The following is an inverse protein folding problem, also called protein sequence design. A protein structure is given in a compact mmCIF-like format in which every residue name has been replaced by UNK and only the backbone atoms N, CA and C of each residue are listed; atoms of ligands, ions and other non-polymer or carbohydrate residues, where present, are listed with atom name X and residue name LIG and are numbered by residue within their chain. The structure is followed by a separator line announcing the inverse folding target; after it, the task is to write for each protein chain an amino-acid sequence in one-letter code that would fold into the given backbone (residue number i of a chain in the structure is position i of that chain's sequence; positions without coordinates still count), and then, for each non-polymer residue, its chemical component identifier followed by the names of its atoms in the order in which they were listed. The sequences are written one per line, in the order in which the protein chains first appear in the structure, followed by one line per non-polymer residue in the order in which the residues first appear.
data_IF_173639255542
#
_entry.id   IF_173639255542
#
_cell.length_a   1.000
_cell.length_b   1.000
_cell.length_c   1.000
_cell.angle_alpha   90.00
_cell.angle_beta   90.00
_cell.angle_gamma   90.00
#
_symmetry.space_group_name_H-M   'P 1'
#
loop_
_entity.id
_entity.type
_entity.pdbx_description
1 polymer ?
#
# COMPACT_ATOMS: atom_id res chain seq x y z
N UNK A 1 -7.63 -8.53 12.40
CA UNK A 1 -6.69 -7.51 12.42
C UNK A 1 -6.90 -6.76 11.12
N UNK A 2 -7.39 -5.55 11.19
CA UNK A 2 -7.53 -4.22 9.83
C UNK A 2 -6.73 -2.95 9.96
N UNK A 3 -6.01 -3.50 8.70
CA UNK A 3 -4.60 -2.71 8.88
C UNK A 3 -5.20 -1.85 7.72
N UNK A 4 -4.51 -0.10 7.32
CA UNK A 4 -4.18 0.50 6.58
C UNK A 4 -2.72 0.81 6.87
N UNK A 5 -2.31 0.63 5.73
CA UNK A 5 -0.91 0.58 5.14
C UNK A 5 -0.55 1.87 4.15
N UNK A 6 0.57 2.90 4.60
CA UNK A 6 1.00 4.14 4.17
C UNK A 6 1.84 4.11 4.07
N UNK A 7 2.21 5.34 2.88
CA UNK A 7 3.73 5.51 2.65
C UNK A 7 3.88 5.89 1.19
N UNK A 8 5.07 6.66 0.56
CA UNK A 8 4.96 6.95 -0.68
C UNK A 8 5.68 6.02 -1.55
N UNK A 9 5.07 5.55 -3.04
CA UNK A 9 5.93 5.20 -3.89
C UNK A 9 7.07 5.09 -3.71
N UNK A 10 7.43 3.92 -3.92
CA UNK A 10 8.85 3.77 -3.52
C UNK A 10 9.64 2.67 -2.15
N UNK A 11 8.04 3.42 -1.21
CA UNK A 11 8.56 2.66 0.59
C UNK A 11 8.68 1.27 0.94
N UNK A 12 8.30 0.73 -0.25
CA UNK A 12 8.64 -0.59 -0.09
C UNK A 12 7.30 -1.44 1.06
N UNK A 13 6.19 -0.70 0.69
CA UNK A 13 4.73 -1.21 1.08
C UNK A 13 4.44 -2.74 0.76
N UNK A 14 4.70 -2.83 -0.59
CA UNK A 14 4.07 -4.06 -1.19
C UNK A 14 4.99 -5.07 -0.55
N UNK A 15 6.19 -5.00 -0.96
CA UNK A 15 6.72 -6.10 0.06
C UNK A 15 6.86 -6.42 1.14
N UNK A 16 6.48 -5.12 2.40
CA UNK A 16 6.14 -5.03 3.76
C UNK A 16 4.78 -5.81 3.73
N UNK A 17 3.61 -5.91 3.05
CA UNK A 17 2.07 -5.58 3.10
C UNK A 17 2.38 -7.14 2.63
N UNK A 18 2.70 -8.24 2.18
CA UNK A 18 3.13 -9.50 1.65
C UNK A 18 3.77 -9.94 2.56
N UNK A 19 4.44 -9.59 3.57
CA UNK A 19 5.03 -10.12 4.45
C UNK A 19 4.37 -10.47 6.29
N UNK A 20 3.19 -9.36 5.84
CA UNK A 20 2.16 -9.38 6.78
C UNK A 20 1.12 -10.26 6.57
N UNK A 21 1.25 -10.62 5.56
CA UNK A 21 -0.33 -11.11 4.81
C UNK A 21 0.16 -12.85 5.24
N UNK A 22 1.13 -13.10 4.83
CA UNK A 22 2.03 -14.34 5.06
C UNK A 22 1.80 -14.51 6.89
N UNK A 23 2.50 -13.85 7.42
CA UNK A 23 2.71 -14.03 8.46
C UNK A 23 1.07 -14.17 9.54
N UNK A 24 0.22 -13.15 9.13
CA UNK A 24 -0.74 -12.91 10.03
C UNK A 24 -2.13 -13.72 9.68
N UNK A 25 -2.00 -14.34 8.34
CA UNK A 25 -3.08 -14.63 7.33
C UNK A 25 -4.26 -14.43 6.78
N UNK A 26 -3.69 -12.54 6.58
CA UNK A 26 -4.97 -11.95 6.17
C UNK A 26 -5.19 -11.68 4.89
N UNK A 27 -5.68 -11.00 4.29
CA UNK A 27 -5.45 -10.39 2.65
C UNK A 27 -4.71 -9.46 2.89
N UNK A 28 -3.97 -9.15 1.44
CA UNK A 28 -3.09 -8.01 1.34
C UNK A 28 -3.91 -7.32 0.32
N UNK A 29 -4.65 -6.48 0.03
CA UNK A 29 -5.47 -5.51 -0.63
C UNK A 29 -4.83 -4.22 -1.03
N UNK A 30 -4.45 -4.61 -2.49
CA UNK A 30 -3.52 -3.76 -3.19
C UNK A 30 -4.16 -3.22 -4.04
N UNK A 31 -4.78 -1.68 -3.96
CA UNK A 31 -5.81 -1.19 -5.04
C UNK A 31 -5.04 -0.96 -6.30
N UNK A 32 -3.62 -0.44 -6.60
CA UNK A 32 -3.35 -0.48 -7.44
C UNK A 32 -2.96 -1.59 -8.63
N UNK A 33 -3.07 -3.14 -7.43
CA UNK A 33 -2.83 -3.85 -8.53
C UNK A 33 -4.44 -4.52 -9.08
N UNK A 34 -5.84 -4.32 -8.18
CA UNK A 34 -7.16 -4.85 -8.92
C UNK A 34 -6.67 -3.58 -9.89
N UNK A 35 -6.68 -2.28 -10.25
CA UNK A 35 -7.24 -1.95 -11.35
C UNK A 35 -6.38 -2.15 -12.41
N UNK A 36 -4.85 -2.19 -11.90
CA UNK A 36 -3.84 -2.81 -13.27
C UNK A 36 -4.15 -4.38 -13.45
N UNK A 37 -4.97 -5.45 -13.00
CA UNK A 37 -5.76 -6.71 -13.29
C UNK A 37 -6.66 -6.26 -13.99
N UNK A 38 -7.51 -5.31 -13.77
CA UNK A 38 -8.55 -5.00 -14.42
C UNK A 38 -8.52 -4.08 -16.07
N UNK A 39 -7.23 -3.31 -16.22
CA UNK A 39 -6.71 -2.73 -17.25
C UNK A 39 -6.21 -3.89 -18.23
N UNK A 40 -5.56 -5.25 -17.65
CA UNK A 40 -4.94 -6.23 -18.23
C UNK A 40 -5.81 -6.81 -18.61
N UNK A 41 -7.02 -6.91 -18.50
CA UNK A 41 -8.48 -7.95 -18.76
C UNK A 41 -9.20 -7.49 -19.57
N UNK A 42 -9.14 -5.60 -19.59
CA UNK A 42 -9.96 -5.02 -20.35
C UNK A 42 -11.63 -4.92 -20.42
N UNK A 43 -11.74 -4.91 -19.20
CA UNK A 43 -12.82 -5.13 -18.22
C UNK A 43 -13.40 -2.72 -18.37
N UNK A 44 -13.96 -3.10 -18.29
CA UNK A 44 -15.09 -1.82 -18.26
C UNK A 44 -14.08 -0.70 -17.17
N UNK A 45 -14.33 -1.23 -16.09
CA UNK A 45 -13.74 -0.92 -15.14
C UNK A 45 -11.97 -0.26 -15.59
N UNK A 46 -11.10 -1.00 -15.93
CA UNK A 46 -10.22 -1.16 -16.27
C UNK A 46 -9.80 -0.05 -17.59
N UNK A 47 -10.35 0.00 -18.65
CA UNK A 47 -10.75 1.02 -19.71
C UNK A 47 -11.15 2.49 -19.07
N UNK A 48 -12.01 2.54 -17.77
CA UNK A 48 -12.19 3.65 -17.08
C UNK A 48 -10.84 4.41 -16.58
N UNK A 49 -10.11 3.25 -16.07
CA UNK A 49 -8.89 3.47 -14.74
C UNK A 49 -7.98 3.53 -15.96
N UNK A 50 -7.26 3.20 -16.76
CA UNK A 50 -6.62 3.41 -17.46
C UNK A 50 -5.43 4.59 -17.53
N UNK A 51 -5.97 5.40 -18.08
CA UNK A 51 -5.73 7.21 -18.47
C UNK A 51 -4.82 7.70 -17.46
N UNK A 52 -6.01 7.48 -16.11
CA UNK A 52 -6.23 8.26 -15.04
C UNK A 52 -3.85 7.52 -14.48
N UNK A 53 -3.86 6.59 -14.24
CA UNK A 53 -2.93 5.56 -13.42
C UNK A 53 -1.45 5.99 -14.55
N UNK A 54 -1.67 5.87 -15.85
CA UNK A 54 -0.53 6.27 -16.69
C UNK A 54 -0.31 7.09 -16.43
N UNK A 55 -1.04 8.50 -16.20
CA UNK A 55 -0.67 10.20 -15.65
C UNK A 55 -0.62 10.06 -14.30
N UNK A 56 -0.08 9.10 -13.68
CA UNK A 56 0.19 8.99 -12.39
C UNK A 56 -1.17 9.78 -11.53
N UNK A 57 -1.96 10.08 -12.09
CA UNK A 57 -3.27 10.16 -10.89
C UNK A 57 -4.06 9.31 -10.28
N UNK A 58 -5.32 9.71 -9.71
CA UNK A 58 -6.18 9.02 -8.69
C UNK A 58 -7.66 8.51 -9.55
N UNK A 59 -7.43 7.59 -10.10
CA UNK A 59 -8.69 7.15 -10.24
C UNK A 59 -10.17 7.76 -9.86
N UNK A 60 -11.10 8.56 -10.36
CA UNK A 60 -11.78 9.09 -9.27
C UNK A 60 -12.41 8.10 -8.07
N UNK A 61 -12.94 9.08 -7.55
CA UNK A 61 -13.69 8.47 -5.92
C UNK A 61 -14.97 7.83 -6.10
N UNK A 62 -15.90 8.39 -7.15
CA UNK A 62 -16.93 7.59 -7.88
C UNK A 62 -16.78 5.91 -8.32
N UNK A 63 -15.80 6.08 -8.30
CA UNK A 63 -15.52 4.26 -8.91
C UNK A 63 -14.21 3.61 -7.91
N UNK A 64 -13.62 4.48 -7.00
CA UNK A 64 -12.61 3.68 -6.08
C UNK A 64 -12.98 3.22 -4.69
N UNK A 65 -13.92 4.05 -4.45
CA UNK A 65 -14.86 3.74 -3.14
C UNK A 65 -15.43 2.55 -3.43
N UNK A 66 -16.69 2.52 -3.68
CA UNK A 66 -17.49 1.41 -4.25
C UNK A 66 -16.75 0.01 -4.42
N UNK A 67 -15.68 0.00 -5.23
CA UNK A 67 -14.94 -1.19 -5.60
C UNK A 67 -14.33 -1.33 -4.40
N UNK A 68 -13.61 -0.98 -3.44
CA UNK A 68 -12.81 -0.81 -2.06
C UNK A 68 -14.07 -1.36 -1.61
N UNK A 69 -14.82 -0.84 -0.75
CA UNK A 69 -15.70 -1.31 0.23
C UNK A 69 -16.74 -2.92 -0.26
N UNK A 70 -17.24 -3.06 -1.28
CA UNK A 70 -17.23 -4.21 -1.90
C UNK A 70 -16.03 -5.29 -1.82
N UNK A 71 -15.12 -4.73 -2.26
CA UNK A 71 -14.09 -6.07 -1.88
C UNK A 71 -13.46 -6.46 -0.23
N UNK A 72 -13.58 -5.53 0.70
CA UNK A 72 -13.63 -5.39 2.18
C UNK A 72 -14.95 -6.72 2.55
N UNK A 73 -15.97 -6.57 1.71
CA UNK A 73 -17.46 -7.33 2.13
C UNK A 73 -16.99 -8.88 2.03
N UNK A 74 -16.01 -8.81 1.37
CA UNK A 74 -15.33 -10.38 0.91
C UNK A 74 -15.10 -11.79 2.10
N UNK A 75 -15.77 -12.86 1.60
CA UNK A 75 -15.30 -13.71 2.75
C UNK A 75 -14.19 -13.88 3.29
N UNK A 76 -12.65 -13.89 2.77
CA UNK A 76 -11.96 -13.79 3.14
C UNK A 76 -11.19 -12.45 3.95
N UNK A 77 -12.12 -11.41 3.72
CA UNK A 77 -11.62 -10.21 4.73
C UNK A 77 -12.70 -10.21 5.79
N UNK A 78 -12.87 -10.93 6.36
CA UNK A 78 -13.87 -11.15 7.61
C UNK A 78 -13.05 -11.42 8.82
N UNK A 79 -11.96 -12.28 8.55
CA UNK A 79 -10.98 -12.54 9.61
C UNK A 79 -10.23 -11.00 10.18
N UNK A 80 -10.03 -10.49 8.79
CA UNK A 80 -9.28 -9.09 8.78
C UNK A 80 -8.32 -8.66 7.21
N UNK A 81 -7.76 -7.81 7.67
CA UNK A 81 -7.45 -7.31 6.24
C UNK A 81 -6.20 -6.29 6.31
N UNK A 82 -5.64 -6.18 5.54
CA UNK A 82 -4.62 -5.00 5.29
C UNK A 82 -4.74 -4.70 3.83
N UNK A 83 -4.84 -3.12 4.23
CA UNK A 83 -5.58 -2.35 2.81
C UNK A 83 -4.17 -1.32 2.23
N UNK A 84 -3.44 -1.61 1.36
CA UNK A 84 -2.60 -0.78 0.65
C UNK A 84 -3.23 0.12 -0.84
N UNK A 85 -2.69 1.26 -0.71
CA UNK A 85 -2.95 2.14 -1.82
C UNK A 85 -4.47 2.97 -1.62
N UNK A 86 -5.41 2.46 -0.51
CA UNK A 86 -6.21 3.16 -0.36
C UNK A 86 -6.41 3.87 1.33
N UNK A 87 -7.35 4.67 2.13
CA UNK A 87 -7.43 5.92 1.25
C UNK A 87 -6.27 6.71 0.90
N UNK A 88 -6.40 7.45 -0.41
CA UNK A 88 -5.02 8.26 -0.86
C UNK A 88 -5.36 9.65 -1.31
N UNK A 89 -6.54 10.02 -0.78
CA UNK A 89 -6.82 11.50 -0.25
C UNK A 89 -8.17 11.24 1.00
N UNK A 90 -8.14 12.75 1.54
CA UNK A 90 -8.97 12.99 2.39
C UNK A 90 -10.39 12.49 2.35
N UNK A 91 -11.00 12.82 1.16
CA UNK A 91 -12.40 12.10 1.20
C UNK A 91 -12.27 10.76 1.49
N UNK A 92 -11.79 9.88 0.39
CA UNK A 92 -12.07 8.56 0.56
C UNK A 92 -11.62 8.44 1.68
N UNK A 93 -10.64 8.58 2.61
CA UNK A 93 -10.24 8.61 4.42
C UNK A 93 -11.53 8.76 5.36
N UNK A 94 -12.46 10.02 4.72
CA UNK A 94 -13.62 10.17 5.58
C UNK A 94 -14.57 9.11 5.26
N UNK A 95 -14.71 8.96 3.82
CA UNK A 95 -16.14 7.61 3.35
C UNK A 95 -15.82 6.23 3.59
N UNK A 96 -14.64 6.07 4.14
CA UNK A 96 -14.29 4.99 4.32
C UNK A 96 -14.28 4.66 5.96
N UNK A 97 -14.10 5.61 6.45
CA UNK A 97 -14.10 5.38 8.31
C UNK A 97 -15.77 6.04 8.17
N UNK A 98 -16.45 6.41 7.45
CA UNK A 98 -18.11 6.87 7.66
C UNK A 98 -18.52 4.79 7.38
N UNK A 99 -18.36 4.16 6.06
CA UNK A 99 -18.75 2.73 5.78
C UNK A 99 -18.18 2.25 6.98
N UNK A 100 -16.94 1.93 7.54
CA UNK A 100 -16.44 0.95 8.78
C UNK A 100 -17.25 1.32 9.58
N UNK A 101 -17.76 2.36 10.27
CA UNK A 101 -18.30 2.81 11.43
C UNK A 101 -19.87 2.13 11.86
N UNK A 102 -20.58 2.36 10.30
CA UNK A 102 -22.01 1.67 9.78
C UNK A 102 -22.02 0.33 9.76
N UNK A 103 -20.80 -0.57 9.53
CA UNK A 103 -21.41 -1.84 9.70
C UNK A 103 -20.22 -2.13 10.87
N UNK A 104 -20.10 -1.13 12.21
CA UNK A 104 -19.67 -1.64 13.21
C UNK A 104 -17.87 -2.47 13.47
N UNK A 105 -17.43 -2.00 12.09
CA UNK A 105 -16.26 -2.13 12.11
C UNK A 105 -14.89 -0.94 12.04
N UNK A 106 -14.05 -1.10 13.36
CA UNK A 106 -12.90 -0.56 13.31
C UNK A 106 -11.89 -0.36 12.64
N UNK A 107 -11.05 0.50 12.16
CA UNK A 107 -9.62 0.16 11.57
C UNK A 107 -8.60 -0.37 13.32
N UNK A 108 -8.21 -1.39 13.07
CA UNK A 108 -7.27 -1.91 14.33
C UNK A 108 -5.50 -1.04 14.30
N UNK A 109 -5.45 -0.99 13.24
CA UNK A 109 -3.68 0.03 12.94
C UNK A 109 -3.76 0.38 11.85
N UNK A 110 -3.29 1.79 12.24
CA UNK A 110 -2.09 2.51 10.72
C UNK A 110 -0.77 2.42 10.92
N UNK A 111 -0.21 1.61 9.75
CA UNK A 111 0.70 1.82 9.82
C UNK A 111 1.35 2.73 8.81
N UNK A 112 2.24 3.49 8.68
CA UNK A 112 3.19 4.78 7.77
C UNK A 112 4.90 4.31 7.67
N UNK A 113 5.07 4.21 6.69
CA UNK A 113 6.34 4.36 6.16
C UNK A 113 6.88 5.28 5.72
N UNK A 114 7.78 6.21 6.50
CA UNK A 114 8.39 7.42 6.46
C UNK A 114 9.52 7.32 5.49
N UNK A 115 9.51 8.16 4.50
CA UNK A 115 10.61 7.87 3.49
C UNK A 115 10.67 9.20 2.98
N UNK A 116 12.04 9.97 2.63
CA UNK A 116 12.15 10.86 1.63
C UNK A 116 11.68 10.87 0.75
N UNK A 117 11.44 11.94 -0.06
CA UNK A 117 10.85 11.81 -1.42
C UNK A 117 11.62 11.75 -2.67
N UNK A 118 13.28 11.88 -2.75
CA UNK A 118 13.99 11.65 -3.63
C UNK A 118 14.50 9.96 -3.41
N UNK A 119 14.80 9.81 -2.10
CA UNK A 119 15.02 8.05 -1.94
C UNK A 119 13.85 7.34 -2.52
N UNK A 120 12.30 7.76 -2.26
CA UNK A 120 11.39 7.42 -2.68
C UNK A 120 11.37 7.61 -4.55
N UNK A 121 11.50 8.31 -5.12
CA UNK A 121 11.65 8.57 -6.15
C UNK A 121 12.35 7.47 -7.03
N UNK A 122 13.87 7.37 -6.58
CA UNK A 122 15.17 6.65 -6.99
C UNK A 122 15.03 5.15 -6.87
N UNK A 123 14.03 4.72 -5.70
CA UNK A 123 13.40 3.46 -5.82
C UNK A 123 12.82 3.39 -6.76
N UNK A 124 11.74 4.36 -6.91
CA UNK A 124 10.73 3.37 -8.02
C UNK A 124 11.49 3.09 -9.29
N UNK A 125 12.40 4.51 -10.11
CA UNK A 125 13.09 4.66 -11.03
C UNK A 125 13.72 2.65 -11.43
N UNK A 126 14.48 2.63 -9.73
CA UNK A 126 15.47 1.40 -10.09
C UNK A 126 14.73 0.10 -9.81
N UNK A 127 13.23 -0.24 -9.69
CA UNK A 127 12.30 -1.19 -9.42
C UNK A 127 12.47 -2.24 -10.56
N UNK A 128 12.57 -3.43 -10.63
CA UNK A 128 12.07 -4.72 -11.22
C UNK A 128 11.05 -5.24 -11.07
N UNK A 129 9.55 -5.57 -11.52
CA UNK A 129 8.78 -6.52 -10.84
C UNK A 129 8.50 -7.98 -11.63
N UNK A 130 8.82 -8.52 -10.80
CA UNK A 130 9.21 -10.18 -11.03
C UNK A 130 7.57 -10.97 -11.26
N UNK A 131 7.35 -11.48 -12.34
CA UNK A 131 6.33 -11.73 -13.26
C UNK A 131 5.64 -12.85 -12.26
N UNK A 132 6.40 -13.43 -11.34
CA UNK A 132 5.56 -14.73 -10.73
C UNK A 132 4.31 -13.96 -9.34
N UNK A 133 5.93 -13.06 -9.16
CA UNK A 133 5.43 -12.18 -7.79
C UNK A 133 5.73 -11.03 -7.60
N UNK A 134 4.99 -9.88 -7.97
CA UNK A 134 5.30 -8.08 -7.49
C UNK A 134 5.75 -7.92 -6.50
N UNK A 135 5.34 -8.59 -5.64
CA UNK A 135 6.50 -8.41 -3.79
C UNK A 135 7.74 -8.78 -3.60
N UNK A 136 8.54 -9.58 -4.36
CA UNK A 136 9.66 -10.14 -4.59
C UNK A 136 10.73 -8.77 -4.90
N UNK A 137 11.16 -8.68 -3.94
CA UNK A 137 11.88 -7.44 -3.94
C UNK A 137 13.04 -7.23 -5.09
N UNK A 138 12.96 -6.72 -5.79
CA UNK A 138 14.17 -6.47 -6.66
C UNK A 138 14.43 -4.78 -7.45
N UNK A 139 15.82 -4.39 -7.12
CA UNK A 139 16.01 -2.77 -7.33
C UNK A 139 17.57 -2.69 -7.92
N UNK A 140 17.77 -2.35 -8.97
CA UNK A 140 18.46 -1.87 -9.76
C UNK A 140 19.74 -1.28 -8.87
N UNK A 141 19.04 -0.40 -8.19
CA UNK A 141 19.67 0.81 -7.73
C UNK A 141 20.06 0.26 -5.79
N UNK A 142 19.86 -0.70 -5.60
CA UNK A 142 19.75 -0.97 -4.42
C UNK A 142 20.35 -2.45 -4.13
N UNK A 143 21.49 -2.35 -3.84
CA UNK A 143 22.40 -3.59 -3.81
C UNK A 143 22.04 -4.68 -2.92
N UNK A 144 21.88 -4.44 -1.93
CA UNK A 144 21.34 -5.43 -1.08
C UNK A 144 19.95 -6.42 -1.63
N UNK A 145 19.40 -5.70 -2.82
CA UNK A 145 18.01 -6.51 -3.46
C UNK A 145 18.29 -5.84 -5.01
N UNK A 146 19.64 -6.28 -5.37
CA UNK A 146 20.16 -6.43 -7.24
C UNK A 146 19.69 -7.42 -7.44
N UNK A 147 19.09 -7.20 -8.67
CA UNK A 147 18.27 -8.53 -9.43
C UNK A 147 19.96 -8.95 -10.35
N UNK A 148 19.73 -10.53 -10.22
CA UNK A 148 20.92 -11.04 -10.85
C UNK A 148 20.53 -10.86 -12.60
N UNK A 149 21.53 -9.85 -12.99
CA UNK A 149 21.00 -9.58 -14.55
C UNK A 149 19.64 -9.23 -14.98
N UNK A 150 18.55 -9.78 -15.97
CA UNK A 150 17.78 -9.51 -16.19
C UNK A 150 16.64 -10.63 -14.52
N UNK A 151 17.25 -11.33 -14.04
CA UNK A 151 16.43 -12.47 -13.83
C UNK A 151 16.33 -11.95 -11.88
N UNK A 152 14.86 -12.37 -11.64
CA UNK A 152 14.35 -12.29 -10.36
C UNK A 152 15.53 -12.64 -9.06
N UNK A 153 16.11 -12.49 -8.17
CA UNK A 153 16.85 -12.54 -7.47
C UNK A 153 16.55 -13.70 -6.35
N UNK A 154 14.69 -13.33 -6.19
CA UNK A 154 14.89 -14.39 -5.45
C UNK A 154 14.09 -15.86 -5.67
N UNK A 155 13.44 -16.04 -7.15
CA UNK A 155 12.81 -16.62 -7.94
C UNK A 155 13.70 -16.95 -9.23
N UNK A 156 14.43 -16.56 -9.51
CA UNK A 156 15.08 -16.55 -10.90
C UNK A 156 13.76 -16.05 -12.11
N UNK A 157 12.48 -15.58 -11.81
CA UNK A 157 11.97 -15.62 -13.05
C UNK A 157 11.94 -14.26 -13.54
N UNK A 158 11.88 -13.91 -14.68
CA UNK A 158 11.47 -12.80 -15.93
C UNK A 158 11.04 -11.70 -14.67
N UNK A 159 11.70 -10.16 -15.15
CA UNK A 159 11.64 -8.87 -14.28
C UNK A 159 10.96 -8.26 -15.71
N UNK A 160 10.23 -6.94 -15.09
CA UNK A 160 9.55 -6.11 -15.75
C UNK A 160 9.43 -4.89 -15.62
N UNK A 161 9.81 -3.88 -15.87
CA UNK A 161 8.89 -2.24 -15.68
C UNK A 161 7.72 -2.06 -15.58
N UNK A 162 7.22 -1.04 -14.54
CA UNK A 162 5.73 -0.50 -15.07
C UNK A 162 6.36 0.53 -15.98
N UNK A 163 5.64 1.14 -17.04
CA UNK A 163 5.18 2.48 -17.68
C UNK A 163 5.29 3.51 -16.95
N UNK A 164 4.66 3.04 -16.08
CA UNK A 164 4.08 4.61 -15.01
C UNK A 164 5.63 4.86 -14.06
N UNK A 165 6.51 3.64 -13.99
CA UNK A 165 7.54 3.99 -12.85
C UNK A 165 8.93 4.53 -14.05
N UNK A 166 8.80 4.61 -15.16
CA UNK A 166 9.87 5.09 -16.02
C UNK A 166 9.47 6.72 -16.36
N UNK A 167 8.67 7.01 -16.08
CA UNK A 167 8.11 8.49 -16.37
C UNK A 167 7.72 9.11 -14.87
N UNK A 168 9.21 10.03 -15.31
CA UNK A 168 9.24 10.91 -13.82
C UNK A 168 8.24 11.90 -13.46
N UNK A 169 7.52 12.43 -14.37
CA UNK A 169 6.29 13.38 -14.53
C UNK A 169 5.16 12.59 -13.79
N UNK A 170 4.93 11.58 -14.05
CA UNK A 170 4.06 10.37 -13.14
C UNK A 170 4.22 10.20 -12.20
N UNK A 171 5.43 9.59 -11.82
CA UNK A 171 6.48 9.40 -10.38
C UNK A 171 6.12 10.94 -9.55
N UNK A 172 6.11 12.00 -9.85
CA UNK A 172 6.42 13.76 -9.46
C UNK A 172 5.05 13.71 -9.23
N UNK A 173 3.60 13.73 -9.69
CA UNK A 173 2.39 13.17 -9.86
C UNK A 173 1.65 12.40 -8.50
N UNK A 174 2.56 11.46 -8.54
CA UNK A 174 2.06 10.14 -7.30
C UNK A 174 2.62 10.95 -5.62
N UNK A 175 3.67 11.53 -6.01
CA UNK A 175 4.07 12.06 -4.56
C UNK A 175 3.73 12.99 -4.36
N UNK A 176 3.54 13.99 -5.16
CA UNK A 176 2.67 15.27 -4.92
C UNK A 176 1.13 14.90 -4.14
N UNK A 177 0.55 14.09 -5.01
CA UNK A 177 -0.86 13.11 -4.12
C UNK A 177 -0.38 12.82 -2.78
N UNK A 178 0.80 12.12 -2.47
CA UNK A 178 0.76 11.49 -1.39
C UNK A 178 1.44 12.76 -0.21
N UNK A 179 2.20 13.23 -0.77
CA UNK A 179 2.58 14.08 0.25
C UNK A 179 1.87 15.68 0.42
N UNK A 180 0.57 15.58 0.18
CA UNK A 180 -0.50 16.68 0.20
C UNK A 180 -0.96 16.46 1.58
N UNK A 181 -0.84 17.12 2.54
CA UNK A 181 -1.37 17.65 3.88
C UNK A 181 -2.41 18.15 4.11
N UNK A 182 -3.39 18.40 3.06
CA UNK A 182 -4.57 19.31 3.12
C UNK A 182 -5.47 18.15 2.39
N UNK A 183 -5.72 17.82 1.18
CA UNK A 183 -6.23 16.73 0.24
C UNK A 183 -5.82 15.18 -0.07
N UNK A 184 -4.44 15.58 -0.19
CA UNK A 184 -3.81 14.39 -0.57
C UNK A 184 -3.83 13.12 0.65
N UNK A 185 -2.97 12.09 0.32
CA UNK A 185 -2.74 10.51 1.24
C UNK A 185 -2.08 11.00 2.85
N UNK A 186 -1.57 12.07 2.89
CA UNK A 186 -0.93 12.38 3.95
C UNK A 186 -2.12 13.20 4.87
N UNK A 187 -3.31 13.86 4.15
CA UNK A 187 -4.55 14.31 4.86
C UNK A 187 -5.28 13.00 5.38
N UNK A 188 -5.21 12.10 4.74
CA UNK A 188 -6.11 11.09 5.40
C UNK A 188 -5.34 10.00 6.56
N UNK A 189 -3.62 10.16 6.15
CA UNK A 189 -3.16 9.83 7.37
C UNK A 189 -3.20 10.88 8.77
N UNK A 190 -3.46 12.19 8.10
CA UNK A 190 -3.65 12.97 9.56
C UNK A 190 -5.24 12.75 10.35
N UNK A 191 -6.20 12.27 9.12
CA UNK A 191 -7.79 12.46 9.70
C UNK A 191 -7.53 11.11 10.54
N UNK A 192 -6.65 9.74 10.41
CA UNK A 192 -6.58 8.91 11.54
C UNK A 192 -5.97 8.83 12.64
N UNK A 193 -5.14 9.61 12.58
CA UNK A 193 -4.01 10.33 13.33
C UNK A 193 -5.40 10.56 14.34
N UNK A 194 -5.86 11.70 13.94
CA UNK A 194 -6.66 12.81 15.23
C UNK A 194 -8.32 11.52 15.84
N UNK A 195 -8.33 10.45 14.84
CA UNK A 195 -9.47 9.05 15.55
C UNK A 195 -8.61 8.61 16.60
N UNK A 196 -7.49 8.30 16.08
CA UNK A 196 -6.90 7.71 17.15
C UNK A 196 -6.29 8.25 18.24
N UNK A 197 -6.52 9.52 18.54
CA UNK A 197 -5.97 10.91 19.55
C UNK A 197 -7.35 10.78 20.43
N UNK A 198 -8.48 10.89 20.08
CA UNK A 198 -9.74 11.12 20.32
C UNK A 198 -10.29 9.63 20.87
N UNK A 199 -10.00 8.55 19.73
CA UNK A 199 -10.54 7.34 20.79
C UNK A 199 -9.97 6.24 21.44
N UNK A 200 -9.00 7.33 22.33
CA UNK A 200 -7.99 6.18 22.92
C UNK A 200 -6.47 5.46 22.56
N UNK A 201 -6.16 5.82 21.83
CA UNK A 201 -5.60 5.53 20.85
C UNK A 201 -5.66 4.44 19.77
N UNK A 202 -7.14 4.42 19.37
CA UNK A 202 -7.57 3.07 18.54
C UNK A 202 -7.98 4.27 17.03
N UNK A 203 -7.57 3.69 15.91
CA UNK A 203 -6.38 2.82 15.75
C UNK A 203 -5.12 3.22 15.87
N UNK A 204 -4.09 2.13 16.65
CA UNK A 204 -3.11 2.31 17.06
C UNK A 204 -2.40 2.98 15.74
N UNK A 205 -1.60 3.85 15.91
CA UNK A 205 -0.45 4.57 15.05
C UNK A 205 0.54 4.06 14.92
N UNK A 206 1.49 3.12 13.83
CA UNK A 206 2.65 2.68 13.31
C UNK A 206 3.45 3.37 12.71
N UNK A 207 4.63 4.28 12.80
CA UNK A 207 5.63 4.84 12.16
C UNK A 207 6.94 3.90 11.86
N UNK A 208 6.94 4.02 10.77
CA UNK A 208 8.66 2.75 10.28
C UNK A 208 9.63 3.83 9.41
N UNK A 209 11.16 4.04 9.63
CA UNK A 209 11.85 4.23 8.81
C UNK A 209 11.82 3.66 7.95
N UNK A 210 11.50 3.96 6.55
CA UNK A 210 11.75 3.12 5.11
C UNK A 210 12.84 2.85 4.71
N UNK A 211 13.98 3.53 5.55
CA UNK A 211 15.32 3.82 4.91
C UNK A 211 16.28 2.69 4.71
N UNK A 212 16.11 1.91 6.21
CA UNK A 212 16.50 0.84 6.05
C UNK A 212 16.71 -0.59 4.64
N UNK A 213 16.98 -1.74 5.22
CA UNK A 213 16.89 -2.56 4.08
C UNK A 213 15.71 -3.15 4.72
N UNK A 214 15.45 -4.25 3.58
CA UNK A 214 14.16 -5.16 3.67
C UNK A 214 13.84 -5.63 4.80
N UNK A 215 15.26 -6.42 5.40
CA UNK A 215 14.83 -7.65 6.67
C UNK A 215 14.72 -6.57 8.04
N UNK A 216 15.21 -5.45 8.03
CA UNK A 216 15.47 -4.49 9.41
C UNK A 216 14.06 -3.67 9.79
N UNK A 217 13.40 -3.31 8.57
CA UNK A 217 12.16 -2.38 8.17
C UNK A 217 11.18 -3.86 8.95
N UNK A 218 11.27 -4.96 8.37
CA UNK A 218 10.29 -5.88 8.86
C UNK A 218 10.57 -6.39 9.90
N UNK A 219 11.56 -6.55 10.20
CA UNK A 219 11.92 -7.01 12.12
C UNK A 219 10.91 -5.89 12.89
N UNK A 220 11.02 -4.82 12.73
CA UNK A 220 10.82 -3.15 13.38
C UNK A 220 8.98 -3.38 13.42
N UNK A 221 8.76 -3.95 11.90
CA UNK A 221 7.17 -4.07 12.10
C UNK A 221 6.75 -5.06 12.50
N UNK A 222 7.29 -6.02 12.75
CA UNK A 222 6.80 -7.44 13.72
C UNK A 222 7.06 -6.98 15.02
N UNK A 223 8.09 -6.78 15.43
CA UNK A 223 8.11 -6.24 16.33
C UNK A 223 6.95 -5.27 17.17
N UNK A 224 6.46 -4.11 16.63
CA UNK A 224 5.69 -3.48 16.95
C UNK A 224 4.17 -3.45 16.57
N UNK A 225 3.71 -4.66 15.97
CA UNK A 225 2.39 -5.68 15.23
C UNK A 225 2.41 -6.68 17.00
N UNK A 226 3.29 -7.05 17.18
CA UNK A 226 3.14 -8.09 18.08
C UNK A 226 3.02 -7.24 19.54
N UNK A 227 3.12 -6.39 19.80
CA UNK A 227 3.31 -5.52 21.06
C UNK A 227 1.81 -4.77 21.02
N UNK A 228 1.09 -5.33 20.05
CA UNK A 228 -0.96 -4.93 20.34
C UNK A 228 -1.26 -6.14 20.43
N UNK A 229 -2.34 -5.63 21.65
CA UNK A 229 -2.78 -6.53 22.70
C UNK A 229 -4.37 -7.37 21.83
N UNK A 230 -4.34 -7.00 20.22
CA UNK A 230 -4.62 -7.96 19.17
C UNK A 230 -4.18 -9.51 18.55
N UNK A 231 -2.94 -10.10 19.55
CA UNK A 231 -2.62 -11.32 18.83
C UNK A 231 -3.63 -12.59 19.72
N UNK A 232 -4.34 -13.15 18.93
CA UNK A 232 -4.52 -14.36 18.08
C UNK A 232 -3.80 -14.89 17.05
N UNK A 233 -2.68 -15.49 17.32
CA UNK A 233 -1.72 -16.00 16.39
C UNK A 233 -2.79 -16.75 15.78
N UNK A 234 -3.08 -17.42 14.51
CA UNK A 234 -3.59 -19.07 14.10
C UNK A 234 -2.24 -19.80 14.76
N UNK A 235 -2.50 -20.35 15.78
CA UNK A 235 -1.89 -21.49 16.10
C UNK A 235 -1.82 -22.80 14.85
#
# INVERSE_FOLDING_TARGET
MKILFFGPNGSGKGTQGAIVKEKFGIPHIETGVIFRDNISRGTDLGKQAKDYIDQGGLVPDSITIPMILDRLKEDDCKSGWLLDGFPRNLVQAQELGKALEKEGINVDIVIEILLDREIAKNRIMGRRLCVNDNNHPNNIYIDAIKPDGDKCRVCGGELKTRSDDQDEEAIDQRHNIYYDTENGTMAGVIFFKEISAKNNGIPKIIGLDGRPGVKEVSEELMSKLRGTSLNNPIT
#
